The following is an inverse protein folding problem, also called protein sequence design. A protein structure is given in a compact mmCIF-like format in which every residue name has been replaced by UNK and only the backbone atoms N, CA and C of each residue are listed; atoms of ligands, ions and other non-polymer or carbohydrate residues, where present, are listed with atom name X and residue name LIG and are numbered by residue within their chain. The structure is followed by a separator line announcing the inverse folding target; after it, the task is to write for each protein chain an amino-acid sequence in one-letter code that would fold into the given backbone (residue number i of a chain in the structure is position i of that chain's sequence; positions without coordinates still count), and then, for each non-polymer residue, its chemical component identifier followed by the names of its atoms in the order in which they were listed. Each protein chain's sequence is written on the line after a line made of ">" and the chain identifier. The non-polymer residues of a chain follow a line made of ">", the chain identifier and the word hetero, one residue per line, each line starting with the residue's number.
data_IF_112785959917
#
_entry.id   IF_112785959917
#
_cell.length_a   1.000
_cell.length_b   1.000
_cell.length_c   1.000
_cell.angle_alpha   90.00
_cell.angle_beta   90.00
_cell.angle_gamma   90.00
#
_symmetry.space_group_name_H-M   'P 1'
#
loop_
_entity.id
_entity.type
_entity.pdbx_description
1 polymer ?
#
# COMPACT_ATOMS: atom_id res chain seq x y z
N UNK A 1 -5.85 -24.46 19.56
CA UNK A 1 -5.43 -25.08 18.44
C UNK A 1 -4.71 -26.44 18.51
N UNK A 2 -3.74 -26.22 19.06
CA UNK A 2 -2.84 -28.03 19.04
C UNK A 2 -3.25 -28.43 20.45
N UNK A 3 -3.88 -28.00 21.05
CA UNK A 3 -3.53 -28.69 22.35
C UNK A 3 -3.45 -29.08 23.44
N UNK A 4 -2.16 -27.73 23.06
CA UNK A 4 -0.85 -27.38 24.12
C UNK A 4 -1.04 -26.38 25.57
N UNK A 5 -2.30 -26.71 26.33
CA UNK A 5 -2.35 -26.07 27.49
C UNK A 5 -1.43 -25.59 28.43
N UNK A 6 -0.59 -26.30 28.28
CA UNK A 6 0.87 -26.38 29.27
C UNK A 6 1.41 -25.40 29.31
N UNK A 7 2.02 -25.01 28.01
CA UNK A 7 2.65 -23.70 27.20
C UNK A 7 1.74 -22.43 27.33
N UNK A 8 0.90 -22.46 27.13
CA UNK A 8 -0.33 -21.71 26.95
C UNK A 8 -0.08 -20.12 27.71
N UNK A 9 -0.12 -20.64 29.09
CA UNK A 9 0.03 -19.24 30.35
C UNK A 9 1.64 -18.61 30.44
N UNK A 10 2.54 -19.40 29.73
CA UNK A 10 3.40 -18.90 29.76
C UNK A 10 3.79 -17.60 28.22
N UNK A 11 3.26 -18.79 27.75
CA UNK A 11 3.52 -17.69 25.96
C UNK A 11 2.53 -16.33 26.18
N UNK A 12 1.10 -16.53 26.58
CA UNK A 12 0.21 -15.22 26.91
C UNK A 12 0.87 -14.40 27.65
N UNK A 13 2.38 -14.82 28.85
CA UNK A 13 2.21 -13.90 29.92
C UNK A 13 3.26 -13.23 29.05
N UNK A 14 4.11 -13.97 28.53
CA UNK A 14 5.15 -13.37 27.56
C UNK A 14 4.98 -12.18 26.29
N UNK A 15 4.12 -12.66 25.58
CA UNK A 15 3.13 -12.01 24.71
C UNK A 15 3.10 -10.47 25.26
N UNK A 16 2.40 -10.48 26.46
CA UNK A 16 2.02 -9.10 27.16
C UNK A 16 3.19 -8.57 27.94
N UNK A 17 3.74 -9.26 27.79
CA UNK A 17 5.32 -8.20 28.36
C UNK A 17 5.95 -7.78 27.11
N UNK A 18 6.20 -8.71 26.18
CA UNK A 18 6.89 -8.51 24.94
C UNK A 18 5.97 -6.98 24.10
N UNK A 19 4.38 -6.97 24.18
CA UNK A 19 3.74 -5.57 24.04
C UNK A 19 3.97 -4.71 24.91
N UNK A 20 4.04 -4.45 25.81
CA UNK A 20 4.15 -3.52 26.78
C UNK A 20 5.57 -3.29 26.75
N UNK A 21 6.73 -3.63 26.14
CA UNK A 21 7.75 -3.01 26.06
C UNK A 21 8.44 -2.65 24.81
N UNK A 22 7.24 -2.82 23.54
CA UNK A 22 7.50 -2.71 22.74
C UNK A 22 6.69 -1.26 22.51
N UNK A 23 5.61 -0.70 23.27
CA UNK A 23 5.12 0.66 23.42
C UNK A 23 5.69 1.43 24.32
N UNK A 24 6.11 0.90 25.71
CA UNK A 24 7.45 1.86 26.04
C UNK A 24 8.45 2.14 25.23
N UNK A 25 9.31 1.26 24.61
CA UNK A 25 10.17 1.69 23.67
C UNK A 25 9.37 2.65 22.47
N UNK A 26 8.87 2.62 22.00
CA UNK A 26 8.08 3.55 20.83
C UNK A 26 7.71 5.03 21.58
N UNK A 27 7.19 5.04 22.70
CA UNK A 27 6.56 5.98 23.67
C UNK A 27 8.38 6.62 23.98
N UNK A 28 8.72 6.25 24.39
CA UNK A 28 10.27 6.53 24.56
C UNK A 28 11.24 7.34 23.61
N UNK A 29 10.89 6.78 22.44
CA UNK A 29 11.58 7.17 21.03
C UNK A 29 10.78 7.90 20.59
N UNK A 30 9.46 8.31 20.39
CA UNK A 30 8.77 9.57 19.39
C UNK A 30 9.26 10.26 19.34
N UNK A 31 9.50 11.16 18.75
CA UNK A 31 9.85 12.69 18.02
C UNK A 31 9.06 14.09 18.85
N UNK A 32 9.60 14.78 19.06
CA UNK A 32 8.72 16.27 19.34
C UNK A 32 7.21 16.18 18.19
N UNK A 33 7.56 15.75 16.92
CA UNK A 33 6.55 15.86 16.00
C UNK A 33 5.53 15.03 15.83
N UNK A 34 5.55 13.92 16.86
CA UNK A 34 5.34 12.52 16.99
C UNK A 34 5.92 10.93 15.92
N UNK A 35 6.47 11.57 15.16
CA UNK A 35 7.40 10.72 14.29
C UNK A 35 7.82 9.52 15.34
N UNK A 36 7.69 8.39 14.58
CA UNK A 36 8.22 6.94 15.74
C UNK A 36 9.16 6.94 14.71
N UNK A 37 10.64 6.67 14.76
CA UNK A 37 11.88 6.78 14.38
C UNK A 37 11.83 5.09 14.06
N UNK A 38 12.55 4.83 12.74
CA UNK A 38 12.88 3.36 12.25
C UNK A 38 13.57 2.33 13.31
N UNK A 39 14.41 2.99 13.73
CA UNK A 39 15.43 1.72 14.76
C UNK A 39 15.12 2.67 16.16
N UNK A 40 14.31 1.96 17.71
CA UNK A 40 14.87 2.94 18.67
C UNK A 40 15.97 2.38 19.77
N UNK A 41 16.77 1.56 19.01
CA UNK A 41 18.03 2.08 19.61
C UNK A 41 19.51 1.78 18.90
N UNK A 42 20.43 1.97 19.20
CA UNK A 42 21.28 1.76 18.34
C UNK A 42 22.12 0.72 19.28
N UNK A 43 22.60 -0.37 18.46
CA UNK A 43 23.04 -2.26 18.56
C UNK A 43 24.36 -1.63 19.05
N UNK A 44 25.39 -0.65 18.95
CA UNK A 44 26.30 -0.51 18.77
C UNK A 44 26.69 0.09 20.60
N UNK A 45 25.75 1.04 20.76
CA UNK A 45 26.11 1.85 22.00
C UNK A 45 25.10 1.39 23.77
N UNK A 46 23.67 0.69 22.38
CA UNK A 46 22.57 0.66 23.24
C UNK A 46 21.86 1.46 24.04
N UNK A 47 22.10 2.47 23.23
CA UNK A 47 21.69 3.90 23.70
C UNK A 47 20.40 3.88 22.75
N UNK A 48 19.50 4.49 23.25
CA UNK A 48 17.94 4.79 22.57
C UNK A 48 17.94 5.87 21.60
N UNK A 49 18.07 5.49 20.46
CA UNK A 49 17.77 6.83 19.52
C UNK A 49 16.90 7.51 19.24
N UNK A 50 17.38 9.02 19.65
CA UNK A 50 16.60 10.10 19.86
C UNK A 50 15.86 10.67 17.96
N UNK A 51 16.55 10.38 17.34
CA UNK A 51 16.75 11.35 15.95
C UNK A 51 16.66 9.91 14.67
N UNK A 52 16.59 9.23 15.15
CA UNK A 52 17.39 7.77 14.08
C UNK A 52 18.76 8.02 14.18
N UNK A 53 19.00 7.36 13.43
CA UNK A 53 20.15 7.14 13.11
C UNK A 53 20.76 8.06 12.02
N UNK A 54 22.32 8.29 12.19
CA UNK A 54 22.86 9.23 11.26
C UNK A 54 22.32 9.56 10.30
N UNK A 55 22.99 10.84 9.94
CA UNK A 55 22.35 11.19 8.44
C UNK A 55 22.02 9.86 7.41
N UNK A 56 22.97 9.01 7.81
CA UNK A 56 23.28 8.28 6.25
C UNK A 56 22.33 6.70 6.69
N UNK A 57 21.32 6.99 7.94
CA UNK A 57 20.22 5.63 8.15
C UNK A 57 18.96 6.16 8.09
N UNK A 58 18.95 7.90 7.93
CA UNK A 58 17.74 8.07 8.41
C UNK A 58 16.79 8.60 7.15
N UNK A 59 17.01 7.37 5.88
CA UNK A 59 15.93 7.38 5.60
C UNK A 59 15.88 5.65 5.38
N UNK A 60 15.87 5.23 6.15
CA UNK A 60 15.32 3.56 5.94
C UNK A 60 14.54 3.43 7.06
N UNK A 61 12.81 4.18 5.79
CA UNK A 61 11.85 4.02 6.45
C UNK A 61 10.98 3.04 6.18
N UNK A 62 11.16 1.78 6.83
CA UNK A 62 10.59 0.42 6.41
C UNK A 62 9.90 0.13 7.53
N UNK A 63 9.92 -0.46 8.91
CA UNK A 63 9.49 -1.30 9.82
C UNK A 63 8.33 0.17 10.53
N UNK A 64 9.13 1.13 11.17
CA UNK A 64 8.28 2.06 11.23
C UNK A 64 6.96 2.29 10.84
N UNK A 65 6.56 2.12 9.20
CA UNK A 65 5.45 1.98 8.36
C UNK A 65 4.27 1.21 8.81
N UNK A 66 4.86 0.22 9.65
CA UNK A 66 4.36 -0.86 10.01
C UNK A 66 3.09 -1.11 11.26
N UNK A 67 3.01 0.16 11.94
CA UNK A 67 2.47 0.54 13.20
C UNK A 67 0.68 0.01 13.27
N UNK A 68 0.12 0.25 11.91
CA UNK A 68 -0.87 -0.01 12.21
C UNK A 68 -1.79 -0.86 11.41
N UNK A 69 -0.63 -1.17 10.46
CA UNK A 69 -0.89 -2.52 10.06
C UNK A 69 0.54 -3.24 9.27
N UNK A 70 0.74 -4.43 9.08
CA UNK A 70 -0.28 -5.66 9.82
C UNK A 70 0.11 -5.76 11.50
N UNK A 71 0.79 -5.10 11.87
CA UNK A 71 0.91 -5.37 13.63
C UNK A 71 -0.10 -4.68 14.09
N UNK A 72 -1.05 -3.79 14.35
CA UNK A 72 -2.51 -3.49 14.55
C UNK A 72 -1.96 -2.94 16.20
N UNK A 73 -1.05 -2.15 15.67
CA UNK A 73 -0.07 -1.88 17.38
C UNK A 73 -0.92 -0.65 17.78
N UNK A 74 -1.13 -0.11 16.53
CA UNK A 74 -2.35 1.29 17.05
C UNK A 74 -3.18 1.62 15.84
N UNK A 75 -4.16 2.10 16.31
CA UNK A 75 -5.03 2.73 15.61
C UNK A 75 -4.69 3.27 14.48
N UNK A 76 -5.22 3.50 13.16
CA UNK A 76 -4.48 3.73 11.59
C UNK A 76 -5.08 5.52 11.89
N UNK A 77 -5.73 5.93 12.76
CA UNK A 77 -5.76 7.02 13.41
C UNK A 77 -5.27 7.72 14.02
N UNK A 78 -4.27 7.01 15.06
CA UNK A 78 -3.70 7.33 16.12
C UNK A 78 -2.48 8.43 15.71
N UNK A 79 -1.80 9.20 16.58
CA UNK A 79 -1.35 10.22 16.48
C UNK A 79 0.23 9.98 15.44
N UNK A 80 0.72 8.81 16.84
CA UNK A 80 1.86 8.42 16.05
C UNK A 80 2.07 8.19 14.46
N UNK A 81 0.95 7.01 14.18
CA UNK A 81 0.46 6.65 12.70
C UNK A 81 0.62 7.84 11.97
N UNK A 82 -0.24 8.99 11.90
CA UNK A 82 -0.34 9.68 11.31
C UNK A 82 0.59 10.75 10.96
N UNK A 83 1.51 11.23 12.46
CA UNK A 83 2.94 11.45 11.88
C UNK A 83 4.09 11.01 11.48
N UNK A 84 4.24 9.44 11.84
CA UNK A 84 4.88 9.14 10.96
C UNK A 84 4.62 8.96 9.27
N UNK A 85 3.28 8.83 9.18
CA UNK A 85 3.09 8.96 7.78
C UNK A 85 3.46 10.36 6.84
N UNK A 86 3.24 11.04 7.60
CA UNK A 86 3.53 12.55 7.28
C UNK A 86 4.77 12.64 7.10
N UNK A 87 5.82 12.32 8.02
CA UNK A 87 7.33 12.65 8.21
C UNK A 87 8.08 12.22 6.70
N UNK A 88 7.24 10.75 6.62
CA UNK A 88 7.49 9.71 5.46
C UNK A 88 7.58 10.56 4.04
N UNK A 89 6.51 10.79 4.03
CA UNK A 89 6.01 11.39 2.40
C UNK A 89 6.79 12.80 2.24
N UNK A 90 7.68 13.44 3.41
CA UNK A 90 8.08 14.42 3.05
C UNK A 90 9.51 13.95 2.71
N UNK A 91 9.90 12.59 1.76
CA UNK A 91 11.17 12.20 1.51
C UNK A 91 10.68 11.48 0.14
N UNK A 92 9.22 11.47 -0.31
CA UNK A 92 8.80 10.88 -1.65
C UNK A 92 9.97 11.51 -2.56
N UNK A 93 10.00 10.75 -3.90
CA UNK A 93 10.45 11.37 -4.50
C UNK A 93 9.51 10.49 -6.09
N UNK A 94 8.96 11.52 -7.15
CA UNK A 94 8.47 10.92 -8.26
C UNK A 94 6.85 10.03 -7.76
N UNK A 95 6.35 10.39 -6.29
CA UNK A 95 5.31 9.70 -5.93
C UNK A 95 5.57 8.08 -5.54
N UNK A 96 6.43 7.78 -5.44
CA UNK A 96 6.93 6.47 -4.22
C UNK A 96 8.28 7.47 -3.23
N UNK A 97 8.41 6.29 -2.68
CA UNK A 97 9.27 6.55 -0.97
C UNK A 97 10.55 6.51 -1.91
N UNK A 98 11.57 7.03 -1.07
CA UNK A 98 13.11 7.05 -1.35
C UNK A 98 13.73 6.04 -0.78
N UNK A 99 14.84 5.50 -0.86
CA UNK A 99 15.95 4.97 0.19
C UNK A 99 17.16 6.07 -0.44
N UNK A 100 18.12 6.05 1.15
CA UNK A 100 18.99 7.05 1.03
C UNK A 100 19.09 8.58 0.73
N UNK A 101 18.16 9.19 1.58
CA UNK A 101 18.01 10.17 1.36
C UNK A 101 17.45 10.65 -0.21
N UNK A 102 16.96 10.33 -0.79
CA UNK A 102 16.49 10.16 -2.00
C UNK A 102 17.33 9.90 -3.35
N UNK A 103 18.21 9.35 -2.84
CA UNK A 103 19.29 9.05 -3.85
C UNK A 103 18.74 7.66 -4.64
N UNK A 104 17.87 6.76 -4.37
CA UNK A 104 16.94 5.90 -4.56
C UNK A 104 15.52 5.93 -4.54
N UNK A 105 14.84 5.63 -5.66
CA UNK A 105 13.50 5.28 -5.47
C UNK A 105 13.13 3.78 -4.94
N UNK A 106 12.14 3.84 -3.72
CA UNK A 106 11.89 2.65 -3.40
C UNK A 106 10.79 2.03 -3.46
N UNK A 107 10.48 1.01 -5.25
CA UNK A 107 9.11 1.24 -5.03
C UNK A 107 8.24 0.20 -4.17
N UNK A 108 8.96 -0.96 -3.96
CA UNK A 108 7.94 -2.42 -3.06
C UNK A 108 7.82 -1.59 -1.70
N UNK A 109 8.26 -0.98 -0.77
CA UNK A 109 8.64 -0.49 0.21
C UNK A 109 7.14 0.61 0.15
N UNK A 110 6.75 1.02 -0.79
CA UNK A 110 5.77 2.10 -0.97
C UNK A 110 4.56 1.75 -0.94
N UNK A 111 4.24 0.07 -0.82
CA UNK A 111 3.27 -0.77 -0.69
C UNK A 111 2.91 -0.57 0.62
N UNK A 112 4.26 -0.55 1.89
CA UNK A 112 3.55 -0.54 3.21
C UNK A 112 2.91 0.64 3.13
N UNK A 113 3.06 1.90 3.04
CA UNK A 113 2.22 2.86 3.11
C UNK A 113 0.61 2.75 2.98
N UNK A 114 1.18 2.61 1.43
CA UNK A 114 -0.30 2.27 0.92
C UNK A 114 -1.44 1.41 1.56
N UNK A 115 -1.01 0.43 2.43
CA UNK A 115 -1.24 -0.55 3.27
C UNK A 115 -2.30 1.00 4.50
N UNK A 116 -1.18 1.22 5.14
CA UNK A 116 -1.50 2.27 6.06
C UNK A 116 -2.44 3.26 5.96
N UNK A 117 -2.87 3.67 4.56
CA UNK A 117 -3.54 5.13 3.73
C UNK A 117 -5.19 4.39 3.36
N UNK A 118 -5.14 2.41 3.34
CA UNK A 118 -6.39 1.74 2.95
C UNK A 118 -6.76 1.14 4.43
N UNK A 119 -6.12 0.93 5.31
CA UNK A 119 -6.73 0.70 6.89
C UNK A 119 -7.14 2.03 7.32
N UNK A 120 -6.37 3.17 7.21
CA UNK A 120 -6.65 4.39 7.79
C UNK A 120 -8.54 4.98 6.79
N UNK A 121 -8.90 4.48 5.57
CA UNK A 121 -9.44 4.67 5.24
C UNK A 121 -9.62 6.01 4.04
N UNK A 122 -8.59 6.41 4.25
CA UNK A 122 -7.86 7.17 2.93
C UNK A 122 -7.93 6.15 1.43
N UNK A 123 -8.44 5.60 0.75
CA UNK A 123 -8.89 4.77 -0.14
C UNK A 123 -8.12 5.76 -1.40
N UNK A 124 -8.50 7.26 -1.40
CA UNK A 124 -7.82 7.73 -2.56
C UNK A 124 -6.77 7.94 -2.56
N UNK A 125 -6.07 8.00 -1.30
CA UNK A 125 -4.29 8.41 -1.78
C UNK A 125 -3.85 7.00 -1.62
N UNK A 126 -4.42 5.69 -1.21
CA UNK A 126 -3.84 4.56 -1.15
C UNK A 126 -4.27 4.23 -2.94
N UNK A 127 -5.06 4.50 -3.57
CA UNK A 127 -5.13 4.61 -4.78
C UNK A 127 -3.87 5.13 -5.69
N UNK A 128 -3.81 6.46 -5.62
CA UNK A 128 -3.00 7.38 -5.97
C UNK A 128 -1.36 7.06 -6.00
N UNK A 129 -1.15 6.11 -4.58
CA UNK A 129 0.27 5.61 -4.40
C UNK A 129 0.55 4.63 -5.00
N UNK A 130 -0.54 3.53 -4.93
CA UNK A 130 -0.27 2.55 -6.15
C UNK A 130 -0.54 2.51 -7.60
N UNK A 131 -0.93 3.73 -8.39
CA UNK A 131 -0.64 3.95 -9.37
C UNK A 131 1.00 4.20 -9.74
N UNK A 132 0.97 5.43 -8.72
CA UNK A 132 2.85 5.73 -8.52
C UNK A 132 3.42 4.15 -8.79
N UNK A 133 3.12 3.41 -7.78
CA UNK A 133 3.84 2.28 -7.55
C UNK A 133 4.04 1.64 -9.26
N UNK A 134 2.31 1.49 -9.94
CA UNK A 134 2.69 0.56 -10.86
C UNK A 134 2.93 1.22 -12.13
N UNK A 135 3.01 2.77 -11.99
CA UNK A 135 4.09 3.73 -13.10
C UNK A 135 5.65 3.68 -13.04
N UNK A 136 5.96 2.74 -11.80
CA UNK A 136 7.17 2.69 -12.13
C UNK A 136 7.97 1.15 -12.20
N UNK A 137 6.91 0.49 -12.91
CA UNK A 137 7.15 -0.89 -12.89
C UNK A 137 7.70 -1.21 -14.69
N UNK A 138 8.85 -1.70 -14.41
CA UNK A 138 9.87 -1.99 -15.90
C UNK A 138 8.63 -2.72 -16.89
N UNK A 139 8.89 -2.82 -18.27
CA UNK A 139 8.69 -2.94 -19.66
C UNK A 139 7.21 -4.03 -19.28
N UNK A 140 7.53 -4.97 -18.72
CA UNK A 140 7.36 -6.30 -18.61
C UNK A 140 6.56 -6.52 -17.60
N UNK A 141 6.07 -5.29 -16.36
CA UNK A 141 5.52 -4.97 -15.03
C UNK A 141 6.61 -5.95 -14.07
N UNK A 142 7.21 -6.06 -14.44
CA UNK A 142 8.36 -5.83 -12.95
C UNK A 142 8.70 -4.81 -12.32
N UNK A 143 9.05 -5.53 -10.82
CA UNK A 143 9.19 -4.47 -9.90
C UNK A 143 11.24 -4.66 -9.91
N UNK A 144 11.83 -3.56 -9.35
CA UNK A 144 12.64 -3.04 -8.96
C UNK A 144 12.72 -3.51 -7.39
N UNK A 145 14.01 -4.09 -6.74
CA UNK A 145 14.37 -3.75 -5.38
C UNK A 145 14.24 -1.68 -5.21
N UNK A 146 15.65 -1.27 -5.84
CA UNK A 146 15.95 -0.03 -6.26
C UNK A 146 16.12 0.80 -7.16
N UNK A 147 15.67 1.84 -7.71
CA UNK A 147 15.85 2.58 -9.11
C UNK A 147 16.45 4.05 -9.01
N UNK A 148 17.62 4.59 -9.56
CA UNK A 148 18.03 5.44 -9.59
C UNK A 148 17.06 6.59 -10.30
N UNK A 149 17.00 7.84 -8.84
CA UNK A 149 16.36 8.91 -9.03
C UNK A 149 16.79 9.81 -10.32
N UNK A 150 16.32 10.49 -11.12
CA UNK A 150 15.19 10.54 -11.81
C UNK A 150 14.92 9.02 -12.30
N UNK A 151 14.16 8.12 -11.96
CA UNK A 151 12.93 7.00 -13.08
C UNK A 151 13.35 7.45 -14.59
N UNK A 152 13.32 8.80 -15.14
CA UNK A 152 13.56 8.96 -16.68
C UNK A 152 14.42 8.48 -17.35
N UNK A 153 16.17 8.54 -16.28
CA UNK A 153 17.25 8.30 -17.04
C UNK A 153 17.47 6.78 -16.89
N UNK A 154 16.27 6.28 -16.57
CA UNK A 154 16.19 4.96 -16.59
C UNK A 154 16.74 3.68 -16.32
N UNK A 155 17.99 4.40 -15.57
CA UNK A 155 18.89 3.96 -14.76
C UNK A 155 18.85 3.29 -13.37
N UNK A 156 18.94 2.13 -13.50
CA UNK A 156 18.75 1.06 -12.59
C UNK A 156 20.22 0.53 -11.52
N UNK A 157 19.95 0.91 -10.25
CA UNK A 157 21.23 0.15 -9.16
C UNK A 157 21.88 -1.00 -10.24
N UNK A 158 23.01 -1.42 -10.66
CA UNK A 158 23.09 -2.61 -11.65
C UNK A 158 23.27 -3.95 -10.73
N UNK A 159 23.24 -3.47 -8.93
CA UNK A 159 23.33 -4.91 -7.55
C UNK A 159 22.09 -4.88 -7.68
N UNK A 160 20.70 -4.00 -7.93
CA UNK A 160 19.70 -4.54 -7.83
C UNK A 160 19.01 -5.55 -8.50
N UNK A 161 18.60 -6.54 -8.14
CA UNK A 161 17.69 -7.28 -8.81
C UNK A 161 16.27 -7.29 -9.30
N UNK A 162 16.47 -7.52 -10.95
CA UNK A 162 14.97 -7.69 -11.22
C UNK A 162 14.42 -8.75 -12.57
N UNK A 163 13.59 -9.01 -12.48
CA UNK A 163 12.83 -8.83 -11.86
C UNK A 163 12.68 -9.27 -10.37
N UNK A 164 12.28 -8.57 -9.39
CA UNK A 164 11.85 -8.31 -7.99
C UNK A 164 10.92 -8.97 -7.43
N UNK A 165 11.27 -10.46 -6.57
CA UNK A 165 10.52 -11.06 -6.37
C UNK A 165 9.03 -10.74 -5.24
N UNK A 166 10.01 -10.20 -4.19
CA UNK A 166 9.03 -9.23 -3.45
C UNK A 166 8.27 -8.17 -3.64
N UNK A 167 8.88 -7.27 -4.75
CA UNK A 167 8.17 -6.30 -5.42
C UNK A 167 6.65 -7.10 -5.75
N UNK A 168 7.25 -8.12 -6.49
CA UNK A 168 5.87 -8.71 -7.46
C UNK A 168 5.03 -9.55 -6.49
N UNK A 169 5.24 -10.00 -4.98
CA UNK A 169 4.72 -10.21 -3.60
C UNK A 169 3.79 -9.29 -3.09
N UNK A 170 4.53 -8.17 -3.30
CA UNK A 170 3.89 -7.11 -2.75
C UNK A 170 2.54 -6.19 -3.11
N UNK A 171 2.74 -6.01 -4.56
CA UNK A 171 1.80 -5.95 -5.61
C UNK A 171 0.44 -6.57 -5.46
N UNK A 172 0.65 -8.30 -5.69
CA UNK A 172 -0.02 -8.79 -5.80
C UNK A 172 -0.76 -8.94 -4.42
N UNK A 173 -0.20 -8.71 -3.27
CA UNK A 173 -1.33 -8.48 -2.47
C UNK A 173 -2.00 -7.06 -1.81
N UNK A 174 -1.11 -6.44 -2.53
CA UNK A 174 -2.09 -4.83 -2.46
C UNK A 174 -3.32 -4.77 -3.75
N UNK A 175 -3.34 -5.45 -4.21
CA UNK A 175 -4.37 -6.04 -4.74
C UNK A 175 -5.70 -6.56 -4.76
N UNK A 176 -4.90 -7.58 -3.48
CA UNK A 176 -6.06 -8.33 -2.61
C UNK A 176 -6.73 -7.95 -1.69
N UNK A 177 -5.85 -6.90 -0.83
CA UNK A 177 -6.06 -5.98 -0.19
C UNK A 177 -7.06 -4.77 -0.87
N UNK A 178 -6.66 -4.62 -2.01
CA UNK A 178 -8.07 -3.43 -2.03
C UNK A 178 -9.56 -4.43 -2.33
N UNK A 179 -9.12 -5.51 -2.93
CA UNK A 179 -10.49 -6.33 -3.22
C UNK A 179 -11.01 -7.12 -2.02
N UNK A 180 -10.41 -7.48 -1.10
CA UNK A 180 -10.43 -8.23 0.80
C UNK A 180 -9.58 -7.95 1.64
N UNK A 181 -10.22 -7.46 2.73
CA UNK A 181 -9.08 -7.37 3.52
C UNK A 181 -9.76 -7.69 4.72
N UNK A 182 -8.49 -7.97 5.82
CA UNK A 182 -9.28 -8.13 7.06
C UNK A 182 -8.83 -7.76 8.36
N UNK A 183 -9.40 -6.68 8.95
CA UNK A 183 -8.99 -5.95 10.04
C UNK A 183 -9.60 -5.14 10.78
N UNK A 184 -9.23 -5.17 12.29
CA UNK A 184 -10.02 -4.46 13.56
C UNK A 184 -10.32 -6.04 13.83
N UNK A 185 -10.30 -5.50 15.60
CA UNK A 185 -10.46 -6.29 16.73
C UNK A 185 -9.24 -7.16 17.05
N UNK A 186 -9.36 -8.23 17.70
CA UNK A 186 -7.95 -8.76 18.44
C UNK A 186 -7.50 -9.55 17.18
N UNK A 187 -6.37 -9.44 16.86
CA UNK A 187 -5.68 -10.24 15.50
C UNK A 187 -5.98 -11.52 15.85
N UNK A 188 -5.77 -12.00 17.17
CA UNK A 188 -5.95 -13.34 17.67
C UNK A 188 -6.93 -14.18 17.52
N UNK A 189 -8.11 -13.27 17.92
CA UNK A 189 -9.33 -14.08 17.59
C UNK A 189 -10.27 -13.24 15.81
N UNK A 190 -10.65 -14.17 15.37
CA UNK A 190 -11.01 -14.13 14.09
C UNK A 190 -12.32 -13.69 13.58
N UNK A 191 -13.41 -14.16 15.21
CA UNK A 191 -14.70 -13.65 15.18
C UNK A 191 -14.81 -12.67 15.75
N UNK A 192 -13.65 -11.79 16.10
CA UNK A 192 -14.04 -10.09 16.28
C UNK A 192 -13.30 -9.47 15.15
N UNK A 193 -13.00 -10.22 14.27
CA UNK A 193 -12.74 -9.09 13.07
C UNK A 193 -13.68 -8.60 12.29
N UNK A 194 -13.37 -7.38 11.24
CA UNK A 194 -14.51 -7.32 10.35
C UNK A 194 -13.71 -7.92 8.96
N UNK A 195 -14.60 -7.84 8.03
CA UNK A 195 -14.13 -8.56 6.72
C UNK A 195 -14.10 -6.95 5.79
N UNK A 196 -13.46 -6.05 5.13
CA UNK A 196 -13.34 -5.44 4.29
C UNK A 196 -13.41 -5.79 3.23
N UNK A 197 -14.78 -5.83 2.02
CA UNK A 197 -14.77 -5.97 0.75
C UNK A 197 -14.74 -4.72 0.46
N UNK A 198 -14.20 -4.48 -1.26
CA UNK A 198 -14.40 -3.83 -1.75
C UNK A 198 -13.49 -2.41 -1.27
N UNK A 199 -12.43 -2.42 -0.36
CA UNK A 199 -11.98 -1.17 0.52
C UNK A 199 -11.66 0.05 -0.16
N UNK A 200 -10.89 -0.71 -1.61
CA UNK A 200 -10.21 0.52 -2.47
C UNK A 200 -11.02 0.34 -3.82
N UNK A 201 -11.34 1.28 -4.49
CA UNK A 201 -11.90 1.30 -5.79
C UNK A 201 -11.48 2.14 -6.28
N UNK A 202 -11.00 1.84 -7.99
CA UNK A 202 -10.81 2.96 -9.12
C UNK A 202 -11.70 3.44 -9.32
N UNK A 203 -11.69 4.96 -9.80
CA UNK A 203 -13.44 5.62 -10.50
C UNK A 203 -12.85 4.43 -11.95
N UNK A 204 -11.56 4.18 -12.46
CA UNK A 204 -11.81 3.10 -13.76
C UNK A 204 -12.32 2.60 -13.83
N UNK A 205 -12.53 1.26 -12.24
CA UNK A 205 -13.48 -0.01 -12.43
C UNK A 205 -14.39 0.35 -12.14
N UNK A 206 -14.91 1.20 -12.02
CA UNK A 206 -16.33 1.76 -11.07
C UNK A 206 -17.22 2.03 -12.37
N UNK A 207 -16.63 1.82 -13.82
CA UNK A 207 -17.79 1.99 -15.15
C UNK A 207 -18.65 1.40 -15.08
N UNK A 208 -19.88 2.10 -15.64
CA UNK A 208 -21.40 1.54 -16.01
C UNK A 208 -21.46 0.16 -16.70
N UNK A 209 -21.75 -0.81 -16.63
CA UNK A 209 -21.66 -1.55 -17.56
C UNK A 209 -20.54 -2.64 -16.69
N UNK A 210 -19.45 -2.69 -16.07
CA UNK A 210 -18.69 -3.39 -15.67
C UNK A 210 -18.57 -3.30 -14.56
N UNK A 211 -17.80 -4.84 -13.98
CA UNK A 211 -17.77 -5.12 -12.48
C UNK A 211 -16.38 -5.85 -12.10
N UNK A 212 -16.71 -6.12 -11.00
CA UNK A 212 -14.99 -6.33 -9.89
C UNK A 212 -15.96 -7.77 -9.24
N UNK A 213 -14.91 -8.80 -9.50
CA UNK A 213 -15.45 -10.04 -8.79
C UNK A 213 -13.99 -10.35 -8.10
N UNK A 214 -14.42 -11.22 -7.32
CA UNK A 214 -13.39 -12.25 -6.59
C UNK A 214 -14.23 -13.92 -6.96
N UNK A 215 -13.38 -14.80 -7.09
CA UNK A 215 -14.02 -16.32 -6.68
C UNK A 215 -13.26 -17.23 -6.16
N UNK A 216 -13.67 -17.78 -5.06
CA UNK A 216 -12.84 -18.58 -3.50
C UNK A 216 -11.73 -17.49 -3.43
N UNK A 217 -11.50 -16.76 -3.12
CA UNK A 217 -10.54 -15.78 -2.65
C UNK A 217 -10.17 -16.44 -0.95
N UNK A 218 -9.21 -16.65 -0.71
CA UNK A 218 -9.02 -17.09 0.87
C UNK A 218 -9.08 -16.17 1.29
N UNK A 219 -9.65 -15.92 2.83
CA UNK A 219 -9.73 -15.62 3.87
C UNK A 219 -9.04 -16.39 5.46
N UNK A 220 -9.62 -15.32 6.02
CA UNK A 220 -9.03 -16.10 8.07
C UNK A 220 -11.08 -16.95 7.99
N UNK A 221 -11.40 -16.35 7.78
CA UNK A 221 -12.92 -16.83 7.66
C UNK A 221 -13.09 -17.84 6.67
N UNK A 222 -12.64 -18.49 5.87
CA UNK A 222 -12.72 -19.43 4.46
C UNK A 222 -13.15 -18.88 2.99
N UNK A 223 -13.47 -19.35 2.68
CA UNK A 223 -13.56 -19.08 0.76
C UNK A 223 -14.78 -17.62 0.72
N UNK A 224 -14.08 -16.83 -0.18
CA UNK A 224 -15.12 -15.77 -0.45
C UNK A 224 -15.26 -15.46 -2.06
N UNK A 225 -16.74 -15.40 -2.24
CA UNK A 225 -17.40 -15.40 -3.68
C UNK A 225 -17.58 -13.90 -3.57
N UNK A 226 -17.63 -13.00 -4.59
CA UNK A 226 -18.35 -11.90 -4.88
C UNK A 226 -17.90 -11.13 -6.05
N UNK A 227 -19.36 -10.49 -6.04
CA UNK A 227 -19.44 -9.62 -7.34
C UNK A 227 -19.98 -8.22 -6.81
N UNK A 228 -19.46 -7.25 -7.40
CA UNK A 228 -19.80 -5.93 -7.67
C UNK A 228 -19.94 -5.41 -9.18
N UNK A 229 -21.36 -5.23 -9.72
CA UNK A 229 -21.40 -4.71 -10.43
C UNK A 229 -22.09 -3.48 -10.52
N UNK A 230 -21.69 -2.20 -11.50
CA UNK A 230 -21.81 -1.04 -11.34
C UNK A 230 -22.81 -0.37 -12.10
N UNK A 231 -24.10 0.55 -11.69
CA UNK A 231 -25.00 0.66 -12.60
C UNK A 231 -25.02 2.50 -12.96
N UNK A 232 -25.40 3.10 -13.54
CA UNK A 232 -26.14 4.45 -13.57
C UNK A 232 -25.63 5.09 -12.53
N UNK A 233 -26.61 4.66 -11.66
CA UNK A 233 -26.81 5.34 -10.22
C UNK A 233 -26.38 4.60 -8.79
N UNK A 234 -25.73 3.61 -9.29
CA UNK A 234 -25.68 2.59 -7.81
C UNK A 234 -24.62 1.61 -8.10
N UNK A 235 -24.51 0.42 -7.47
CA UNK A 235 -23.71 -0.80 -7.79
C UNK A 235 -24.76 -1.66 -6.89
N UNK A 236 -24.47 -3.18 -7.64
CA UNK A 236 -25.27 -4.23 -6.86
C UNK A 236 -24.19 -5.77 -6.33
N UNK A 237 -23.93 -5.54 -4.99
CA UNK A 237 -22.97 -6.30 -4.30
C UNK A 237 -23.82 -7.48 -4.90
N UNK A 238 -23.88 -9.16 -4.98
CA UNK A 238 -23.67 -10.36 -4.65
C UNK A 238 -22.42 -11.20 -3.41
N UNK A 239 -22.89 -11.70 -2.73
CA UNK A 239 -21.88 -12.14 -1.85
C UNK A 239 -22.18 -13.77 -1.31
N UNK A 240 -20.98 -14.63 -1.89
CA UNK A 240 -21.50 -15.95 -1.48
C UNK A 240 -20.06 -16.71 -0.39
N UNK A 241 -20.51 -16.47 0.59
CA UNK A 241 -18.76 -17.05 1.95
C UNK A 241 -19.47 -18.52 1.87
N UNK A 242 -18.15 -19.27 1.48
CA UNK A 242 -17.92 -20.72 2.61
C UNK A 242 -17.05 -20.30 3.50
N UNK A 243 -17.92 -20.03 4.64
CA UNK A 243 -17.23 -20.23 6.02
C UNK A 243 -16.46 -20.93 6.46
N UNK A 244 -15.87 -20.68 6.97
CA UNK A 244 -14.98 -21.91 8.10
C UNK A 244 -15.87 -22.08 9.28
N UNK A 245 -14.92 -22.54 10.32
CA UNK A 245 -15.37 -22.53 11.44
C UNK A 245 -15.83 -20.86 12.13
N UNK A 246 -15.36 -20.04 12.04
CA UNK A 246 -14.87 -18.49 12.12
C UNK A 246 -15.59 -17.87 11.29
N UNK A 247 -17.01 -16.79 11.57
CA UNK A 247 -17.46 -15.68 10.52
C UNK A 247 -17.05 -14.13 11.13
N UNK A 248 -16.56 -13.25 9.89
CA UNK A 248 -16.47 -12.12 10.58
C UNK A 248 -17.30 -11.41 11.38
N UNK A 249 -17.24 -10.52 12.41
CA UNK A 249 -17.85 -9.86 13.08
C UNK A 249 -18.92 -9.16 12.51
N UNK A 250 -18.36 -8.08 11.08
CA UNK A 250 -18.93 -7.71 10.02
C UNK A 250 -18.61 -7.65 8.84
N UNK A 251 -19.23 -6.97 8.07
CA UNK A 251 -18.93 -7.53 6.78
C UNK A 251 -19.04 -5.97 6.01
N UNK A 252 -17.89 -5.35 5.65
CA UNK A 252 -17.69 -4.09 5.54
C UNK A 252 -17.46 -3.13 4.44
N UNK A 253 -18.17 -3.02 3.57
CA UNK A 253 -18.12 -2.32 2.29
C UNK A 253 -17.92 -0.50 2.29
N UNK A 254 -16.78 -0.20 1.63
CA UNK A 254 -16.18 0.93 1.84
C UNK A 254 -16.83 1.71 0.72
N UNK A 255 -17.58 2.57 1.03
CA UNK A 255 -18.13 3.53 -0.30
C UNK A 255 -16.94 4.38 -1.04
N UNK A 256 -16.97 3.99 -2.41
CA UNK A 256 -16.20 4.87 -3.15
C UNK A 256 -15.42 6.49 -2.98
N UNK A 257 -14.59 6.94 -2.41
CA UNK A 257 -14.56 8.33 -2.12
C UNK A 257 -15.06 9.28 -3.13
N UNK A 258 -14.75 8.69 -4.02
CA UNK A 258 -15.77 9.59 -5.89
C UNK A 258 -17.27 9.53 -5.46
N UNK A 259 -17.90 8.49 -4.39
CA UNK A 259 -19.39 8.39 -4.65
C UNK A 259 -20.04 9.07 -3.33
N UNK A 260 -21.16 9.28 -3.55
CA UNK A 260 -22.04 9.70 -2.04
C UNK A 260 -23.20 9.19 -1.59
N UNK A 261 -23.08 8.07 -0.99
CA UNK A 261 -24.20 7.40 -0.55
C UNK A 261 -26.02 8.06 -0.75
N UNK A 262 -27.01 8.16 -1.10
CA UNK A 262 -27.77 8.27 -1.11
C UNK A 262 -29.10 6.84 -0.35
N UNK A 263 -29.45 5.84 -0.48
CA UNK A 263 -29.53 4.81 0.09
C UNK A 263 -29.08 3.28 -0.06
N UNK A 264 -29.61 2.23 0.42
CA UNK A 264 -28.86 0.95 0.06
C UNK A 264 -29.90 0.03 0.71
N UNK A 265 -29.98 -1.04 0.12
CA UNK A 265 -31.08 -2.45 0.65
C UNK A 265 -30.23 -3.22 0.42
N UNK A 266 -30.79 -4.32 2.03
CA UNK A 266 -29.89 -5.78 1.67
C UNK A 266 -30.65 -6.38 2.27
N UNK A 267 -30.55 -8.07 2.15
CA UNK A 267 -31.00 -8.48 3.23
C UNK A 267 -30.21 -9.48 4.30
N UNK A 268 -29.40 -8.92 4.64
CA UNK A 268 -29.13 -8.58 6.28
C UNK A 268 -29.72 -8.38 7.02
N UNK A 269 -29.20 -9.32 8.40
CA UNK A 269 -29.92 -9.34 9.45
C UNK A 269 -29.89 -7.88 10.34
N UNK A 270 -28.86 -7.20 10.04
CA UNK A 270 -28.60 -5.96 10.45
C UNK A 270 -27.72 -5.54 10.10
N UNK A 271 -27.72 -4.40 9.68
CA UNK A 271 -27.22 -3.01 8.61
C UNK A 271 -26.79 -1.59 8.97
N UNK A 272 -26.22 -1.11 8.85
CA UNK A 272 -25.71 0.47 9.39
C UNK A 272 -24.46 0.78 8.55
N UNK A 273 -24.90 2.16 8.64
CA UNK A 273 -23.72 3.11 7.94
C UNK A 273 -22.59 3.36 9.14
N UNK A 274 -21.17 3.50 9.15
CA UNK A 274 -20.48 3.66 9.95
C UNK A 274 -18.86 3.93 9.48
N UNK A 275 -18.21 5.57 9.36
CA UNK A 275 -16.99 5.58 8.77
C UNK A 275 -17.20 5.18 7.40
N UNK A 276 -17.77 5.76 6.51
CA UNK A 276 -17.80 5.84 5.25
C UNK A 276 -17.97 4.49 4.82
N UNK A 277 -18.39 3.37 5.32
CA UNK A 277 -18.75 2.28 5.53
C UNK A 277 -20.58 1.64 5.41
N UNK A 278 -20.61 1.08 4.49
CA UNK A 278 -21.77 0.06 4.95
C UNK A 278 -21.59 -1.05 5.66
N UNK A 279 -22.16 -1.59 7.05
CA UNK A 279 -21.36 -2.41 7.44
C UNK A 279 -22.99 -3.14 7.66
N UNK A 280 -22.53 -4.58 7.40
CA UNK A 280 -23.65 -5.70 7.23
C UNK A 280 -23.49 -6.92 8.66
N UNK A 281 -24.08 -7.53 8.98
CA UNK A 281 -24.03 -8.81 9.24
C UNK A 281 -23.44 -9.62 7.87
N UNK A 282 -22.68 -11.06 8.59
CA UNK A 282 -22.00 -11.99 7.64
C UNK A 282 -23.39 -12.40 7.05
N UNK A 283 -24.10 -12.63 7.13
CA UNK A 283 -25.52 -13.56 7.00
C UNK A 283 -26.18 -12.38 5.31
N UNK A 284 -25.77 -11.81 4.67
CA UNK A 284 -26.34 -11.30 3.95
C UNK A 284 -26.16 -12.02 2.40
N UNK A 285 -26.52 -12.27 1.24
CA UNK A 285 -25.99 -12.37 0.35
C UNK A 285 -26.22 -11.15 -1.47
N UNK A 286 -27.15 -10.32 -0.66
CA UNK A 286 -27.14 -9.12 -1.73
C UNK A 286 -27.31 -7.66 -1.01
N UNK A 287 -26.45 -7.12 -1.74
CA UNK A 287 -26.14 -5.16 -1.03
C UNK A 287 -26.36 -4.30 -2.21
N UNK A 288 -27.21 -3.83 -2.59
CA UNK A 288 -28.23 -2.65 -3.30
C UNK A 288 -28.22 -1.32 -2.88
N UNK A 289 -26.94 -0.56 -3.93
CA UNK A 289 -26.24 0.51 -2.79
C UNK A 289 -27.07 1.76 -4.48
N UNK A 290 -27.41 2.82 -3.96
CA UNK A 290 -27.84 3.89 -4.86
C UNK A 290 -26.69 5.38 -4.51
N UNK A 291 -26.43 5.58 -5.06
CA UNK A 291 -25.07 6.97 -4.63
C UNK A 291 -25.27 8.17 -6.02
N UNK A 292 -24.50 8.96 -5.66
CA UNK A 292 -24.29 10.15 -6.88
C UNK A 292 -23.01 10.29 -6.84
N UNK A 293 -22.41 10.67 -7.99
CA UNK A 293 -21.18 11.22 -7.87
C UNK A 293 -20.85 12.47 -7.32
N UNK A 294 -19.81 12.34 -6.89
CA UNK A 294 -18.93 13.80 -5.58
C UNK A 294 -18.46 14.78 -6.86
N UNK A 295 -18.77 16.06 -6.92
CA UNK A 295 -18.84 17.07 -7.78
C UNK A 295 -17.69 17.42 -8.00
N UNK A 296 -16.69 17.49 -6.54
CA UNK A 296 -15.71 18.28 -6.40
C UNK A 296 -14.29 17.56 -6.21
N UNK A 297 -14.74 16.16 -6.56
CA UNK A 297 -13.31 15.19 -5.93
C UNK A 297 -12.37 15.01 -7.34
N UNK A 298 -11.18 15.40 -7.52
CA UNK A 298 -10.12 15.16 -7.92
C UNK A 298 -9.72 13.63 -8.10
N UNK A 299 -10.66 12.75 -9.33
CA UNK A 299 -10.33 10.88 -8.99
C UNK A 299 -9.41 10.85 -9.05
N UNK A 300 -7.84 11.28 -9.69
CA UNK A 300 -6.81 10.34 -9.50
C UNK A 300 -6.82 9.31 -10.02
N UNK A 301 -7.29 9.61 -11.57
CA UNK A 301 -7.46 8.47 -12.69
C UNK A 301 -5.78 8.32 -12.83
N UNK A 302 -5.36 6.80 -13.13
CA UNK A 302 -4.19 6.91 -13.44
C UNK A 302 -3.73 7.47 -15.27
N UNK A 303 -4.41 7.24 -16.04
CA UNK A 303 -4.48 8.11 -17.29
C UNK A 303 -4.17 9.86 -16.93
N UNK A 304 -4.98 10.76 -15.89
CA UNK A 304 -4.11 11.73 -15.53
C UNK A 304 -2.93 12.11 -14.85
N UNK A 305 -2.74 10.50 -13.86
CA UNK A 305 -1.52 10.49 -13.60
C UNK A 305 -0.33 10.85 -14.30
N UNK A 306 -0.55 9.78 -15.29
CA UNK A 306 0.51 9.11 -16.77
C UNK A 306 0.52 10.50 -17.29
N UNK A 307 -0.23 11.47 -17.57
CA UNK A 307 -0.33 12.76 -18.33
C UNK A 307 0.40 13.36 -17.66
N UNK A 308 0.42 13.71 -16.54
CA UNK A 308 1.49 14.89 -15.64
C UNK A 308 2.47 14.51 -15.52
N UNK A 309 2.97 13.10 -15.37
CA UNK A 309 4.35 12.65 -15.52
C UNK A 309 4.89 12.62 -16.47
N UNK A 310 4.30 12.44 -17.64
CA UNK A 310 4.81 12.86 -19.32
C UNK A 310 5.06 14.38 -19.55
N UNK A 311 4.37 15.16 -18.29
CA UNK A 311 4.67 16.72 -19.02
C UNK A 311 6.07 17.13 -17.74
N UNK A 312 6.41 16.12 -17.25
CA UNK A 312 7.40 16.72 -15.84
C UNK A 312 8.76 16.34 -15.85
N UNK A 313 9.95 17.19 -15.93
CA UNK A 313 10.71 16.72 -15.93
C UNK A 313 11.40 16.71 -14.86
N UNK A 314 10.98 16.81 -13.68
CA UNK A 314 11.35 15.97 -12.07
C UNK A 314 10.50 16.20 -11.45
N UNK A 315 10.47 15.38 -10.33
CA UNK A 315 9.56 15.44 -9.02
C UNK A 315 10.31 15.73 -7.75
N UNK A 316 10.14 16.62 -7.48
CA UNK A 316 10.02 17.25 -6.27
C UNK A 316 9.90 16.61 -4.91
N UNK A 317 10.25 16.47 -3.84
CA UNK A 317 9.55 16.29 -2.74
C UNK A 317 8.00 16.77 -2.47
N UNK A 318 7.28 16.05 -1.87
CA UNK A 318 5.76 16.25 -1.85
C UNK A 318 5.25 17.72 -1.76
N UNK A 319 4.02 18.00 -1.67
CA UNK A 319 3.64 19.37 -1.68
C UNK A 319 3.04 19.30 -0.31
N UNK A 320 2.47 20.23 0.33
CA UNK A 320 1.70 20.55 1.27
C UNK A 320 0.74 19.45 2.07
N UNK A 321 0.22 19.08 0.55
CA UNK A 321 -1.08 18.29 0.26
C UNK A 321 -0.20 16.56 0.18
N UNK A 322 0.81 16.57 0.41
CA UNK A 322 1.61 14.97 0.10
C UNK A 322 1.60 14.68 -1.41
N UNK A 323 1.64 14.91 -2.56
CA UNK A 323 1.44 15.01 -3.57
C UNK A 323 2.54 15.82 -4.00
N UNK A 324 3.65 14.37 -5.24
CA UNK A 324 4.64 14.85 -5.58
C UNK A 324 4.60 16.49 -6.47
N UNK A 325 5.44 16.89 -5.85
CA UNK A 325 5.65 18.22 -6.71
C UNK A 325 6.33 18.02 -8.17
N UNK A 326 5.63 18.30 -8.86
CA UNK A 326 5.64 18.45 -10.66
C UNK A 326 6.52 19.42 -10.53
N UNK A 327 7.90 19.66 -10.93
CA UNK A 327 8.51 21.26 -11.27
C UNK A 327 8.10 21.26 -12.57
N UNK A 328 7.37 22.30 -13.03
CA UNK A 328 7.15 22.11 -14.73
C UNK A 328 8.01 23.21 -15.48
N UNK A 329 8.03 22.60 -16.59
CA UNK A 329 8.89 22.96 -17.84
C UNK A 329 10.02 21.91 -18.42
N UNK A 330 9.99 20.84 -18.31
CA UNK A 330 10.60 19.46 -18.56
C UNK A 330 10.51 18.56 -18.83
N UNK A 331 10.14 18.18 -20.01
CA UNK A 331 9.45 16.65 -20.39
C UNK A 331 9.89 15.19 -19.72
N UNK A 332 8.94 15.09 -19.06
CA UNK A 332 9.29 13.55 -18.50
C UNK A 332 8.51 12.78 -19.94
N UNK A 333 10.04 11.98 -20.10
CA UNK A 333 9.73 11.06 -21.50
C UNK A 333 9.23 10.03 -22.04
N UNK A 334 7.71 9.96 -22.21
CA UNK A 334 7.29 9.25 -23.16
C UNK A 334 6.05 9.71 -24.20
N UNK A 335 6.32 11.03 -24.53
CA UNK A 335 5.76 11.34 -26.10
C UNK A 335 6.06 10.62 -27.39
N UNK A 336 5.26 9.68 -27.81
CA UNK A 336 5.35 8.79 -28.64
C UNK A 336 6.56 9.22 -29.79
N UNK A 337 6.82 10.57 -29.70
CA UNK A 337 8.06 11.15 -30.50
C UNK A 337 9.23 11.07 -29.77
N UNK A 338 9.92 10.94 -28.62
CA UNK A 338 10.84 9.99 -27.93
C UNK A 338 10.91 8.58 -27.72
N UNK A 339 10.31 7.94 -28.26
CA UNK A 339 9.88 6.55 -28.13
C UNK A 339 10.87 5.94 -29.24
N UNK A 340 11.16 7.14 -30.15
CA UNK A 340 12.44 6.82 -30.80
C UNK A 340 13.38 7.26 -30.08
N UNK A 341 13.52 7.72 -29.34
CA UNK A 341 14.85 7.65 -28.20
C UNK A 341 15.02 6.86 -27.32
N UNK A 342 14.22 6.47 -27.31
CA UNK A 342 14.22 4.67 -26.64
C UNK A 342 14.78 3.67 -27.89
N UNK A 343 16.04 3.95 -27.78
CA UNK A 343 16.70 2.94 -28.68
C UNK A 343 16.07 1.32 -28.34
N UNK A 344 15.17 0.73 -29.62
CA UNK A 344 15.10 -0.75 -29.33
C UNK A 344 16.05 -1.21 -28.65
N UNK A 345 15.49 -2.01 -27.00
CA UNK A 345 16.81 -2.79 -26.48
C UNK A 345 17.85 -3.42 -27.43
N UNK A 346 19.03 -2.55 -27.16
CA UNK A 346 19.55 -2.71 -28.46
C UNK A 346 20.46 -4.31 -27.34
N UNK A 347 20.22 -5.20 -28.03
CA UNK A 347 20.82 -6.59 -27.49
C UNK A 347 22.35 -6.65 -27.25
N UNK A 348 22.82 -5.52 -28.87
CA UNK A 348 24.21 -5.34 -28.49
C UNK A 348 24.93 -4.60 -27.30
N UNK A 349 24.29 -3.65 -26.82
CA UNK A 349 24.28 -2.42 -25.70
C UNK A 349 24.25 -3.82 -24.81
N UNK A 350 23.30 -4.44 -24.44
CA UNK A 350 23.16 -5.44 -23.01
C UNK A 350 24.24 -6.21 -23.40
N UNK A 351 24.42 -6.98 -24.73
CA UNK A 351 25.45 -7.73 -24.22
C UNK A 351 27.13 -7.08 -24.07
N UNK A 352 27.18 -5.59 -25.00
CA UNK A 352 28.54 -5.11 -23.74
C UNK A 352 28.51 -5.24 -22.77
N UNK A 353 27.32 -4.34 -22.60
CA UNK A 353 27.50 -3.99 -20.24
C UNK A 353 27.49 -5.32 -20.05
N UNK A 354 27.07 -6.90 -20.40
CA UNK A 354 26.77 -8.21 -19.78
C UNK A 354 28.55 -8.46 -19.68
N UNK A 355 29.36 -8.66 -20.82
CA UNK A 355 30.32 -8.85 -21.36
C UNK A 355 31.22 -7.88 -20.27
N UNK A 356 31.65 -6.33 -20.25
CA UNK A 356 31.88 -5.72 -19.67
C UNK A 356 31.66 -6.52 -17.86
N UNK A 357 30.42 -6.27 -17.12
CA UNK A 357 30.37 -6.66 -16.17
C UNK A 357 31.03 -8.08 -15.76
N UNK A 358 30.72 -9.44 -16.59
CA UNK A 358 31.00 -10.42 -16.55
C UNK A 358 32.81 -10.29 -16.53
N UNK A 359 33.57 -9.39 -17.48
CA UNK A 359 35.17 -9.38 -17.10
C UNK A 359 35.47 -8.86 -15.72
N UNK A 360 34.48 -7.65 -15.23
CA UNK A 360 35.07 -7.21 -14.37
C UNK A 360 35.32 -8.23 -12.84
N UNK A 361 33.66 -8.98 -12.82
CA UNK A 361 33.74 -9.87 -11.97
C UNK A 361 34.82 -10.90 -11.91
N UNK A 362 35.38 -11.66 -13.13
CA UNK A 362 36.24 -12.53 -13.25
C UNK A 362 37.74 -12.09 -13.43
N UNK A 363 38.08 -10.98 -13.26
CA UNK A 363 39.19 -10.11 -12.96
C UNK A 363 39.44 -9.76 -11.57
N UNK A 364 38.68 -9.75 -10.87
CA UNK A 364 39.19 -9.74 -9.24
C UNK A 364 39.61 -10.89 -8.86
N UNK A 365 39.14 -11.83 -9.31
CA UNK A 365 39.15 -13.46 -8.97
C UNK A 365 40.93 -13.88 -9.36
N UNK A 366 41.68 -12.99 -9.46
CA UNK A 366 42.99 -13.15 -9.36
C UNK A 366 43.87 -12.53 -8.45
#
# INVERSE_FOLDING_TARGET
>A
ELGRTDVLADWKALEKQYSSNILKAIEASVQSDGYVPTGLYDFKTGKQTSSGLDEYRTNCDWENMLLAYPTELFQPKHTYVQSTLKHIRKNYAEGIMTYRHGEFLHQYITANLIEQYMVAGDSRQALIDFYHLILHAGSTHEGFENMIFPWKDRLVDPRCPSPHAWAAAKTAFLIRNFMLHEYGGHIENASERDLYIYPVVSPAWATVGEHLAMVNAPSEFGWITSRLDFTKNGATLTYSPLYNEYQPRSVRFRIPYFKELKSFKTDASESHVEDNCIVLSPDFTTLQIQWKEVKQVHKGTFAELLKAYRSCDSFGGPDEKGYPRMIPGKAFLLEDEDASLVEPLNFDLVKKAFVKEFNRRTSNKK
#
